data_IF_614779101689
#
_entry.id   IF_614779101689
#
_cell.length_a   1.000
_cell.length_b   1.000
_cell.length_c   1.000
_cell.angle_alpha   90.00
_cell.angle_beta   90.00
_cell.angle_gamma   90.00
#
_symmetry.space_group_name_H-M   'P 1'
#
loop_
_entity.id
_entity.type
_entity.pdbx_description
1 polymer ?
#
# COMPACT_ATOMS: atom_id res chain seq x y z
N UNK A 1 18.04 9.83 -11.07
CA UNK A 1 16.60 9.39 -11.07
C UNK A 1 16.14 9.28 -12.57
N UNK A 2 16.81 9.66 -13.98
CA UNK A 2 15.95 9.29 -15.23
C UNK A 2 17.09 7.78 -15.36
N UNK A 3 18.52 7.82 -14.87
CA UNK A 3 19.17 6.54 -15.27
C UNK A 3 18.34 5.36 -14.74
N UNK A 4 17.83 5.24 -13.73
CA UNK A 4 17.56 4.84 -12.99
C UNK A 4 15.75 4.20 -13.20
N UNK A 5 15.13 5.01 -13.51
CA UNK A 5 13.74 4.52 -14.61
C UNK A 5 13.99 4.40 -15.90
N UNK A 6 15.14 4.55 -16.49
CA UNK A 6 15.60 3.82 -17.95
C UNK A 6 15.81 2.41 -17.63
N UNK A 7 16.43 2.12 -16.51
CA UNK A 7 17.17 0.60 -16.47
C UNK A 7 16.04 -0.28 -16.14
N UNK A 8 14.92 0.46 -15.11
CA UNK A 8 14.24 -0.31 -15.11
C UNK A 8 12.59 -0.50 -16.15
N UNK A 9 13.03 0.53 -16.83
CA UNK A 9 11.79 -0.02 -17.77
C UNK A 9 12.95 -1.00 -18.91
N UNK A 10 14.03 -1.21 -19.30
CA UNK A 10 15.17 -1.87 -19.57
C UNK A 10 14.32 -3.39 -19.46
N UNK A 11 14.72 -3.34 -17.76
CA UNK A 11 14.23 -4.95 -17.36
C UNK A 11 13.15 -5.19 -17.45
N UNK A 12 12.26 -4.48 -17.23
CA UNK A 12 11.25 -4.78 -17.56
C UNK A 12 10.21 -5.02 -18.88
N UNK A 13 10.86 -4.44 -19.99
CA UNK A 13 10.69 -4.84 -21.21
C UNK A 13 11.10 -6.40 -21.58
N UNK A 14 12.47 -6.54 -20.98
CA UNK A 14 12.96 -7.39 -21.56
C UNK A 14 12.90 -8.84 -20.60
N UNK A 15 11.56 -8.46 -19.29
CA UNK A 15 11.21 -9.91 -18.59
C UNK A 15 10.36 -10.10 -18.88
N UNK A 16 9.75 -11.48 -18.77
CA UNK A 16 8.53 -12.40 -19.02
C UNK A 16 8.22 -13.14 -18.28
N UNK A 17 8.58 -13.40 -17.26
CA UNK A 17 8.18 -13.62 -15.56
C UNK A 17 8.58 -12.95 -14.27
N UNK A 18 8.15 -11.96 -14.74
CA UNK A 18 7.82 -10.76 -13.23
C UNK A 18 6.91 -11.03 -11.90
N UNK A 19 7.33 -11.20 -10.74
CA UNK A 19 7.18 -10.98 -9.34
C UNK A 19 6.93 -9.53 -8.74
N UNK A 20 5.77 -9.33 -8.71
CA UNK A 20 5.59 -7.77 -7.89
C UNK A 20 5.19 -8.22 -6.41
N UNK A 21 6.31 -7.24 -5.55
CA UNK A 21 6.05 -7.17 -3.96
C UNK A 21 5.90 -6.39 -3.90
N UNK A 22 4.98 -5.73 -3.32
CA UNK A 22 4.50 -4.42 -2.71
C UNK A 22 3.90 -4.44 -1.59
N UNK A 23 3.91 -3.06 -0.77
CA UNK A 23 3.79 -2.46 0.93
C UNK A 23 2.94 -1.80 0.66
N UNK A 24 2.65 -0.63 2.18
CA UNK A 24 1.48 0.02 1.67
C UNK A 24 1.91 1.65 1.33
N UNK A 25 3.11 1.56 0.84
CA UNK A 25 3.39 2.77 -0.23
C UNK A 25 3.11 3.09 -1.40
N UNK A 26 2.24 1.46 -1.92
CA UNK A 26 1.89 1.41 -3.08
C UNK A 26 0.79 2.12 -3.33
N UNK A 27 -0.11 2.62 -2.22
CA UNK A 27 -0.94 2.87 -2.34
C UNK A 27 -1.62 4.42 -1.66
N UNK A 28 -0.17 4.56 -1.85
CA UNK A 28 -0.03 6.76 -1.53
C UNK A 28 -0.65 7.44 -2.75
N UNK A 29 -0.38 6.86 -4.25
CA UNK A 29 -0.35 7.59 -5.14
C UNK A 29 -2.11 7.61 -5.06
N UNK A 30 -2.60 6.53 -4.64
CA UNK A 30 -4.19 6.81 -4.25
C UNK A 30 -4.83 7.79 -3.38
N UNK A 31 -3.94 8.27 -2.88
CA UNK A 31 -4.08 9.33 -1.53
C UNK A 31 -4.61 8.49 0.09
N UNK A 32 -4.33 7.14 -0.03
CA UNK A 32 -4.14 6.10 0.88
C UNK A 32 -2.50 6.06 1.96
N UNK A 33 -2.78 6.96 2.97
CA UNK A 33 -1.77 7.50 3.71
C UNK A 33 -0.86 5.70 4.27
N UNK A 34 1.01 5.99 3.68
CA UNK A 34 1.36 4.75 4.27
C UNK A 34 1.89 4.98 5.81
N UNK A 35 2.09 3.76 6.53
CA UNK A 35 2.41 3.83 8.14
C UNK A 35 3.12 4.72 8.33
N UNK A 36 4.73 5.10 7.89
CA UNK A 36 5.79 5.26 8.90
C UNK A 36 6.60 6.81 8.22
N UNK A 37 5.83 6.87 6.90
CA UNK A 37 6.72 8.31 6.47
C UNK A 37 6.08 9.14 7.34
N UNK A 38 6.44 10.64 6.53
CA UNK A 38 6.16 11.85 7.81
C UNK A 38 4.77 12.18 7.58
N UNK A 39 3.82 12.21 6.93
CA UNK A 39 2.79 12.18 6.65
C UNK A 39 1.70 10.91 6.63
N UNK A 40 2.38 9.71 7.24
CA UNK A 40 2.20 8.59 7.17
C UNK A 40 0.78 8.38 8.37
N UNK A 41 0.32 7.00 8.67
CA UNK A 41 -0.49 6.85 9.71
C UNK A 41 -0.08 6.96 10.87
N UNK A 42 1.25 6.47 11.26
CA UNK A 42 1.76 6.36 12.56
C UNK A 42 2.00 7.67 12.73
N UNK A 43 2.11 8.57 12.24
CA UNK A 43 2.11 10.18 12.37
C UNK A 43 1.73 10.92 12.61
N UNK A 44 0.14 10.68 11.98
CA UNK A 44 -1.12 11.29 12.82
C UNK A 44 -1.67 11.62 14.24
N UNK A 45 -2.05 12.72 14.38
CA UNK A 45 -2.14 12.28 16.12
C UNK A 45 -3.58 11.92 16.10
N UNK A 46 -4.09 10.84 17.15
CA UNK A 46 -4.86 10.70 17.41
C UNK A 46 -4.86 10.37 19.42
N UNK A 47 -6.19 9.83 19.78
CA UNK A 47 -5.67 9.76 21.13
C UNK A 47 -4.86 8.59 21.94
N UNK A 48 -4.78 7.47 21.16
CA UNK A 48 -3.98 6.15 21.11
C UNK A 48 -2.78 6.67 20.19
N UNK A 49 -1.60 6.38 20.73
CA UNK A 49 -0.35 5.77 19.47
C UNK A 49 -1.07 4.84 18.20
N UNK A 50 -1.01 5.40 17.18
CA UNK A 50 -1.97 4.08 15.80
C UNK A 50 -1.62 3.01 15.71
N UNK A 51 0.24 2.92 16.24
CA UNK A 51 0.93 1.37 16.23
C UNK A 51 0.09 0.80 17.37
N UNK A 52 -0.12 0.83 18.79
CA UNK A 52 -0.85 0.53 19.45
C UNK A 52 -1.95 0.14 19.09
N UNK A 53 -3.05 1.17 18.95
CA UNK A 53 -4.53 0.75 18.18
C UNK A 53 -4.47 -0.34 16.89
N UNK A 54 -3.80 -0.60 16.19
CA UNK A 54 -3.21 -1.38 15.10
C UNK A 54 -3.36 -3.23 15.71
N UNK A 55 -2.11 -3.10 17.11
CA UNK A 55 -2.05 -4.25 17.43
C UNK A 55 -3.43 -4.96 17.53
N UNK A 56 -2.81 -6.64 17.44
CA UNK A 56 -4.12 -7.28 18.02
C UNK A 56 -4.56 -7.20 19.32
N UNK A 57 -3.26 -7.13 20.48
CA UNK A 57 -3.86 -7.15 21.84
C UNK A 57 -4.74 -6.06 21.85
N UNK A 58 -4.58 -4.97 21.51
CA UNK A 58 -5.30 -3.79 21.58
C UNK A 58 -6.99 -4.11 20.91
N UNK A 59 -6.63 -4.66 20.12
CA UNK A 59 -8.53 -5.31 19.17
C UNK A 59 -9.09 -6.16 20.12
N UNK A 60 -8.45 -6.92 20.70
CA UNK A 60 -9.23 -7.75 21.73
C UNK A 60 -9.72 -7.08 23.09
N UNK A 61 -8.81 -6.48 23.59
CA UNK A 61 -9.11 -5.37 24.98
C UNK A 61 -9.61 -4.46 24.94
N UNK A 62 -10.09 -3.61 23.78
CA UNK A 62 -10.60 -2.51 23.55
C UNK A 62 -11.44 -1.95 22.00
N UNK A 63 -11.87 -3.48 21.13
CA UNK A 63 -12.60 -3.20 20.23
C UNK A 63 -13.54 -2.07 19.99
N UNK A 64 -14.10 -1.65 20.85
CA UNK A 64 -14.89 0.06 20.37
C UNK A 64 -13.52 1.10 19.40
N UNK A 65 -13.10 1.45 20.59
CA UNK A 65 -11.85 2.42 20.14
C UNK A 65 -11.01 1.86 18.68
N UNK A 66 -10.62 0.75 18.59
CA UNK A 66 -10.37 -0.03 17.54
C UNK A 66 -10.95 0.14 16.19
N UNK A 67 -12.22 -0.08 16.31
CA UNK A 67 -13.30 0.01 15.23
C UNK A 67 -13.64 1.67 15.31
N UNK A 68 -13.59 2.40 15.90
CA UNK A 68 -13.68 4.26 16.06
C UNK A 68 -12.17 4.26 14.86
N UNK A 69 -10.90 4.06 15.51
CA UNK A 69 -9.95 4.42 14.54
C UNK A 69 -10.20 3.90 13.13
N UNK A 70 -10.77 3.13 13.16
CA UNK A 70 -10.64 1.87 11.42
C UNK A 70 -11.40 2.77 10.68
N UNK A 71 -12.54 3.10 11.31
CA UNK A 71 -13.38 3.62 10.54
C UNK A 71 -12.80 5.26 10.11
N UNK A 72 -12.30 6.23 10.66
CA UNK A 72 -11.98 7.17 10.74
C UNK A 72 -10.63 7.65 10.22
N UNK A 73 -9.61 6.45 10.04
CA UNK A 73 -8.91 6.45 9.51
C UNK A 73 -7.93 5.78 8.30
N UNK A 74 -8.96 4.31 8.54
CA UNK A 74 -8.45 3.24 7.49
C UNK A 74 -9.28 3.08 6.20
N UNK A 75 -10.39 3.83 6.65
CA UNK A 75 -11.28 3.70 5.26
C UNK A 75 -11.00 4.42 4.53
N UNK A 76 -10.88 4.49 2.88
CA UNK A 76 -10.72 5.32 1.30
C UNK A 76 -11.87 4.96 0.82
N UNK A 77 -12.79 4.88 0.99
CA UNK A 77 -13.59 4.41 0.42
C UNK A 77 -13.77 4.82 -1.55
N UNK A 78 -13.54 6.17 -1.43
CA UNK A 78 -13.07 6.52 -2.64
C UNK A 78 -12.14 6.36 -3.82
N UNK A 79 -10.99 5.98 -2.99
CA UNK A 79 -9.96 5.60 -3.73
C UNK A 79 -9.87 4.69 -5.09
N UNK A 80 -9.00 5.52 -5.88
CA UNK A 80 -9.19 4.70 -6.98
C UNK A 80 -7.59 3.67 -7.43
N UNK A 81 -7.10 3.55 -7.95
CA UNK A 81 -6.08 2.57 -8.23
C UNK A 81 -5.12 3.86 -8.86
N UNK A 82 -4.00 3.85 -8.78
CA UNK A 82 -3.34 5.07 -9.27
C UNK A 82 -2.75 3.98 -10.68
N UNK A 83 -1.56 4.90 -11.43
CA UNK A 83 -0.66 4.47 -12.28
C UNK A 83 0.21 3.08 -12.63
N UNK A 84 0.73 2.93 -11.06
CA UNK A 84 1.53 1.45 -10.22
C UNK A 84 0.75 0.57 -10.81
N UNK A 85 -1.06 0.65 -10.36
CA UNK A 85 -1.50 -0.17 -9.67
C UNK A 85 -2.03 -1.06 -11.36
N UNK A 86 -2.51 0.26 -12.45
CA UNK A 86 -2.80 -0.12 -13.48
C UNK A 86 -1.64 -0.49 -14.51
N UNK A 87 -0.10 -0.45 -14.18
CA UNK A 87 0.22 -1.14 -15.10
C UNK A 87 0.88 -2.06 -14.71
N UNK A 88 0.51 -2.68 -13.43
CA UNK A 88 1.05 -4.34 -12.78
C UNK A 88 -0.64 -5.03 -13.56
N UNK A 89 -1.72 -4.43 -14.00
CA UNK A 89 -2.77 -4.98 -14.56
C UNK A 89 -2.39 -5.34 -15.88
N UNK A 90 -1.67 -4.49 -16.51
CA UNK A 90 -1.42 -4.25 -18.08
C UNK A 90 -0.42 -5.28 -18.17
N UNK A 91 0.80 -5.83 -17.36
CA UNK A 91 1.62 -6.64 -17.89
C UNK A 91 0.81 -8.05 -17.54
N UNK A 92 -0.08 -8.10 -16.34
CA UNK A 92 -0.70 -9.66 -16.43
C UNK A 92 -1.17 -10.01 -16.94
N UNK A 93 -2.38 -8.92 -17.79
CA UNK A 93 -3.09 -9.30 -18.65
C UNK A 93 -2.04 -9.29 -20.22
N UNK A 94 -0.80 -8.95 -20.15
CA UNK A 94 0.12 -9.50 -21.36
C UNK A 94 0.71 -10.71 -20.99
N UNK A 95 0.73 -11.84 -19.68
CA UNK A 95 1.24 -12.66 -19.33
C UNK A 95 2.62 -12.44 -18.93
N UNK A 96 2.96 -11.29 -18.57
CA UNK A 96 4.53 -10.90 -18.64
C UNK A 96 4.63 -10.83 -16.60
N UNK A 97 3.97 -10.63 -16.13
CA UNK A 97 3.75 -10.19 -14.85
C UNK A 97 2.68 -12.07 -14.03
N UNK A 98 3.74 -12.81 -13.35
CA UNK A 98 3.27 -14.14 -12.75
C UNK A 98 2.79 -13.90 -11.29
N UNK A 99 2.80 -13.12 -10.80
CA UNK A 99 2.07 -12.76 -9.23
C UNK A 99 2.24 -11.08 -8.72
N UNK A 100 1.46 -11.14 -8.08
CA UNK A 100 1.43 -9.99 -7.01
C UNK A 100 1.14 -10.30 -5.70
N UNK A 101 2.74 -9.60 -4.67
CA UNK A 101 2.28 -9.93 -3.84
C UNK A 101 1.93 -8.57 -2.35
N UNK A 102 1.31 -8.24 -1.92
CA UNK A 102 0.99 -7.97 -0.88
C UNK A 102 1.01 -7.70 0.75
N UNK A 103 1.58 -6.78 1.66
CA UNK A 103 1.67 -6.75 2.78
C UNK A 103 0.44 -5.86 3.35
N UNK A 104 -0.48 -5.02 2.57
CA UNK A 104 -1.68 -4.18 2.78
C UNK A 104 -2.52 -5.18 2.82
N UNK A 105 -3.35 -5.59 3.82
CA UNK A 105 -4.70 -6.25 4.20
C UNK A 105 -5.63 -5.02 3.67
#
# INVERSE_FOLDING_TARGET
MDQEIARLKELTEKSRAMVFFGGAGVSKESGIPDFRSVDGLYHQAYRYPPETILSRSFYEKNPEEFYRFYRDKMLYLDAEPNPAHKKLAQWEREGRLLDRKSTRL
#
